data_IF_174194360067
#
_entry.id   IF_174194360067
#
_cell.length_a   1.000
_cell.length_b   1.000
_cell.length_c   1.000
_cell.angle_alpha   90.00
_cell.angle_beta   90.00
_cell.angle_gamma   90.00
#
_symmetry.space_group_name_H-M   'P 1'
#
loop_
_entity.id
_entity.type
_entity.pdbx_description
1 polymer ?
#
# COMPACT_ATOMS: atom_id res chain seq x y z
N UNK A 1 26.56 14.03 -4.06
CA UNK A 1 26.73 13.50 -2.45
C UNK A 1 24.86 13.82 -2.14
N UNK A 2 24.18 12.37 -1.72
CA UNK A 2 24.01 11.20 -1.87
C UNK A 2 22.90 11.01 -1.46
N UNK A 3 21.74 10.70 -1.93
CA UNK A 3 20.65 10.13 -1.55
C UNK A 3 19.84 8.86 -2.20
N UNK A 4 21.19 8.19 -2.21
CA UNK A 4 20.66 6.63 -2.80
C UNK A 4 20.74 6.25 -1.25
N UNK A 5 19.56 5.17 -0.62
CA UNK A 5 19.21 4.78 0.78
C UNK A 5 18.40 5.44 1.34
N UNK A 6 17.36 6.31 1.23
CA UNK A 6 16.04 6.07 1.72
C UNK A 6 15.27 5.08 1.54
N UNK A 7 14.84 4.41 1.94
CA UNK A 7 14.12 2.74 1.70
C UNK A 7 12.92 3.36 0.93
N UNK A 8 12.92 2.26 -0.21
CA UNK A 8 11.60 2.84 -0.81
C UNK A 8 10.18 2.40 -0.50
N UNK A 9 10.07 3.18 0.39
CA UNK A 9 8.51 2.68 1.15
C UNK A 9 7.41 3.68 0.38
N UNK A 10 6.02 3.62 0.55
CA UNK A 10 4.84 4.11 1.08
C UNK A 10 5.07 5.80 1.11
N UNK A 11 4.57 6.96 0.61
CA UNK A 11 4.41 7.88 1.03
C UNK A 11 3.13 8.67 0.92
N UNK A 12 2.23 8.41 0.36
CA UNK A 12 1.01 7.82 0.69
C UNK A 12 0.04 6.58 0.95
N UNK A 13 -0.96 6.82 1.72
CA UNK A 13 -1.54 5.75 2.04
C UNK A 13 -3.09 6.39 2.37
N UNK A 14 -3.35 5.59 1.56
CA UNK A 14 -5.49 5.74 1.80
C UNK A 14 -6.43 5.26 2.03
N UNK A 15 -6.82 5.82 3.32
CA UNK A 15 -7.89 5.04 3.61
C UNK A 15 -9.23 4.58 3.59
N UNK A 16 -9.32 5.54 2.27
CA UNK A 16 -10.92 5.91 1.59
C UNK A 16 -11.40 4.41 1.16
N UNK A 17 -12.53 4.03 1.23
CA UNK A 17 -12.79 3.14 0.70
C UNK A 17 -13.15 2.99 -0.79
N UNK A 18 -13.69 1.25 -1.22
CA UNK A 18 -13.89 1.55 -2.85
C UNK A 18 -15.02 2.43 -2.92
N UNK A 19 -15.32 2.84 -3.88
CA UNK A 19 -16.72 3.89 -4.64
C UNK A 19 -16.05 5.32 -4.37
N UNK A 20 -14.98 5.91 -3.10
CA UNK A 20 -15.18 7.40 -2.86
C UNK A 20 -14.20 7.93 -3.71
N UNK A 21 -14.29 7.66 -4.71
CA UNK A 21 -13.35 8.32 -5.90
C UNK A 21 -11.59 7.86 -5.80
N UNK A 22 -11.57 6.50 -5.36
CA UNK A 22 -10.40 6.32 -5.37
C UNK A 22 -9.25 6.07 -6.90
N UNK A 23 -9.90 6.03 -7.60
CA UNK A 23 -9.27 5.69 -9.16
C UNK A 23 -9.05 7.02 -9.37
N UNK A 24 -9.72 8.34 -9.47
CA UNK A 24 -9.58 9.52 -9.86
C UNK A 24 -8.31 9.95 -8.83
N UNK A 25 -8.50 9.43 -7.62
CA UNK A 25 -6.75 9.73 -6.75
C UNK A 25 -5.56 8.54 -6.67
N UNK A 26 -6.23 7.55 -7.38
CA UNK A 26 -5.15 7.10 -8.44
C UNK A 26 -4.07 7.79 -9.18
N UNK A 27 -5.01 8.09 -10.53
CA UNK A 27 -4.44 9.19 -11.46
C UNK A 27 -3.89 10.35 -11.00
N UNK A 28 -4.52 11.27 -10.04
CA UNK A 28 -3.91 12.34 -9.61
C UNK A 28 -2.56 12.16 -8.43
N UNK A 29 -2.18 11.07 -8.17
CA UNK A 29 -0.93 10.24 -7.25
C UNK A 29 0.09 10.19 -8.50
N UNK A 30 -0.08 9.67 -9.69
CA UNK A 30 0.92 8.69 -10.61
C UNK A 30 1.39 10.06 -11.27
N UNK A 31 0.09 10.77 -11.59
CA UNK A 31 0.91 12.13 -12.30
C UNK A 31 1.66 12.77 -11.80
N UNK A 32 1.46 13.29 -10.26
CA UNK A 32 2.37 13.83 -8.86
C UNK A 32 3.64 13.45 -8.88
N UNK A 33 3.52 12.05 -8.73
CA UNK A 33 4.83 11.89 -8.52
C UNK A 33 5.30 10.79 -9.61
N UNK A 34 5.39 10.80 -10.52
CA UNK A 34 5.44 9.85 -11.75
C UNK A 34 6.24 8.84 -11.59
N UNK A 35 5.23 7.93 -10.54
CA UNK A 35 5.22 6.44 -10.04
C UNK A 35 4.08 5.84 -9.70
N UNK A 36 4.13 4.30 -10.01
CA UNK A 36 3.05 3.63 -10.07
C UNK A 36 2.41 3.89 -8.50
N UNK A 37 0.78 4.42 -8.17
CA UNK A 37 0.04 3.85 -7.27
C UNK A 37 -0.96 2.25 -7.53
N UNK A 38 -0.54 1.67 -5.96
CA UNK A 38 -0.97 0.89 -5.67
C UNK A 38 -2.90 0.33 -5.79
N UNK A 39 -3.48 0.20 -6.15
CA UNK A 39 -4.95 0.30 -6.20
C UNK A 39 -5.50 -1.32 -6.04
N UNK A 40 -6.99 -1.82 -6.05
CA UNK A 40 -7.49 -3.01 -6.38
C UNK A 40 -7.15 -2.90 -7.79
N UNK A 41 -7.21 -2.30 -8.53
CA UNK A 41 -7.09 -2.52 -10.29
C UNK A 41 -5.87 -3.27 -10.68
N UNK A 42 -4.82 -3.35 -9.64
CA UNK A 42 -3.56 -3.67 -10.35
C UNK A 42 -3.83 -5.08 -9.80
N UNK A 43 -4.29 -5.84 -8.75
CA UNK A 43 -4.76 -6.94 -8.69
C UNK A 43 -5.21 -8.06 -9.58
N UNK A 44 -6.42 -7.37 -10.56
CA UNK A 44 -6.98 -7.57 -11.43
C UNK A 44 -6.65 -7.59 -12.84
N UNK A 45 -5.67 -6.35 -12.92
CA UNK A 45 -5.28 -6.51 -14.34
C UNK A 45 -3.72 -6.94 -14.27
N UNK A 46 -3.02 -6.65 -13.34
CA UNK A 46 -1.48 -7.13 -13.57
C UNK A 46 -1.12 -7.53 -12.58
N UNK A 47 -0.96 -8.27 -11.26
CA UNK A 47 -0.96 -8.24 -10.25
C UNK A 47 -1.77 -9.60 -9.75
N UNK A 48 -2.28 -10.88 -10.29
CA UNK A 48 -3.19 -11.56 -9.66
C UNK A 48 -3.21 -12.40 -8.65
N UNK A 49 -1.33 -12.92 -8.67
CA UNK A 49 -0.35 -13.37 -7.49
C UNK A 49 -0.84 -12.79 -6.29
N UNK A 50 -1.19 -10.96 -6.24
CA UNK A 50 -1.30 -10.34 -5.00
C UNK A 50 -2.62 -10.99 -4.07
N UNK A 51 -3.58 -11.83 -4.74
CA UNK A 51 -4.47 -11.93 -3.59
C UNK A 51 -3.74 -12.97 -2.88
N UNK A 52 -2.87 -13.91 -3.04
CA UNK A 52 -2.60 -14.95 -1.92
C UNK A 52 -1.50 -14.24 -1.11
N UNK A 53 -1.12 -13.24 -1.73
CA UNK A 53 -0.07 -12.34 -0.82
C UNK A 53 -1.09 -11.64 0.47
N UNK A 54 -1.91 -10.87 -0.08
CA UNK A 54 -2.88 -10.51 1.04
C UNK A 54 -3.64 -11.65 1.66
N UNK A 55 -3.91 -12.48 1.44
CA UNK A 55 -4.52 -13.33 2.26
C UNK A 55 -3.44 -14.24 2.97
N UNK A 56 -2.24 -14.07 2.89
CA UNK A 56 -1.20 -14.05 3.56
C UNK A 56 -0.93 -13.61 5.22
N UNK A 57 -1.03 -12.16 3.98
CA UNK A 57 -0.90 -11.12 5.08
C UNK A 57 -1.52 -10.90 6.45
N UNK A 58 -2.92 -11.17 5.80
CA UNK A 58 -4.09 -11.04 7.10
C UNK A 58 -4.63 -12.52 7.88
N UNK A 59 -3.78 -13.48 7.17
CA UNK A 59 -3.62 -14.67 8.08
C UNK A 59 -2.51 -14.41 9.01
N UNK A 60 -1.35 -13.74 8.88
CA UNK A 60 -0.16 -13.63 9.71
C UNK A 60 -0.26 -12.29 10.61
N UNK A 61 -1.26 -11.03 10.68
CA UNK A 61 -1.62 -10.37 10.83
C UNK A 61 -2.69 -10.64 12.13
N UNK A 62 -3.88 -11.34 11.75
CA UNK A 62 -4.35 -12.39 12.45
C UNK A 62 -3.81 -12.79 14.13
N UNK A 63 -2.57 -13.90 13.26
CA UNK A 63 -1.96 -14.66 14.37
C UNK A 63 -0.65 -14.01 14.93
N UNK A 64 -0.86 -13.10 15.08
CA UNK A 64 0.21 -11.44 15.45
C UNK A 64 0.14 -11.25 16.83
N UNK A 65 0.71 -11.78 17.59
CA UNK A 65 0.46 -10.83 18.94
C UNK A 65 0.82 -9.44 19.28
N UNK A 66 1.26 -8.91 18.45
CA UNK A 66 1.18 -7.36 18.55
C UNK A 66 0.93 -6.98 17.49
N UNK A 67 0.37 -7.41 16.33
CA UNK A 67 -0.67 -6.73 15.54
C UNK A 67 -0.16 -5.98 14.84
N UNK A 68 0.88 -6.34 14.11
CA UNK A 68 1.71 -5.55 13.10
C UNK A 68 1.94 -6.39 11.86
N UNK A 69 1.98 -6.18 10.78
CA UNK A 69 1.62 -6.25 9.43
C UNK A 69 3.28 -7.03 9.26
N UNK A 70 3.66 -7.95 8.56
CA UNK A 70 4.81 -8.72 8.00
C UNK A 70 5.60 -7.71 7.02
N UNK A 71 6.53 -6.76 7.88
CA UNK A 71 7.49 -5.92 6.68
C UNK A 71 7.83 -6.68 5.27
N UNK A 72 7.94 -7.91 5.13
CA UNK A 72 8.55 -8.72 4.17
C UNK A 72 8.00 -8.68 3.19
N UNK A 73 6.43 -9.09 3.27
CA UNK A 73 5.51 -9.34 2.77
C UNK A 73 4.86 -8.13 2.21
N UNK A 74 4.63 -6.79 2.99
CA UNK A 74 4.47 -5.47 2.61
C UNK A 74 5.12 -5.16 1.45
N UNK A 75 6.69 -5.65 1.89
CA UNK A 75 7.96 -4.85 0.97
C UNK A 75 7.10 -5.65 -0.33
N UNK A 76 7.32 -7.32 -0.50
CA UNK A 76 6.70 -7.59 -1.90
C UNK A 76 5.75 -7.05 -2.62
N UNK A 77 4.76 -6.77 -2.02
CA UNK A 77 3.18 -5.96 -2.06
C UNK A 77 3.31 -4.73 -3.03
N UNK A 78 4.06 -4.28 -2.34
CA UNK A 78 4.32 -2.52 -2.61
C UNK A 78 5.68 -2.50 -3.07
N UNK A 79 6.37 -3.21 -3.87
CA UNK A 79 7.64 -3.10 -4.38
C UNK A 79 7.61 -2.35 -5.86
N UNK A 80 8.37 -0.72 -6.17
CA UNK A 80 8.09 0.29 -7.08
C UNK A 80 6.76 0.65 -6.89
N UNK A 81 5.35 0.76 -6.20
CA UNK A 81 4.91 1.90 -5.69
C UNK A 81 5.15 2.87 -5.06
N UNK A 82 4.28 3.80 -4.98
CA UNK A 82 4.78 5.24 -4.35
C UNK A 82 3.24 5.38 -3.57
N UNK A 83 2.03 5.26 -4.06
CA UNK A 83 0.98 5.23 -2.90
C UNK A 83 0.72 3.86 -2.72
N UNK A 84 -0.52 3.94 -2.03
CA UNK A 84 -1.44 2.46 -1.77
C UNK A 84 -2.48 2.95 -1.36
N UNK A 85 -3.89 3.31 -1.87
CA UNK A 85 -5.20 3.34 -1.59
C UNK A 85 -6.06 2.59 -2.15
N UNK A 86 -7.40 2.48 -2.02
CA UNK A 86 -8.37 1.43 -2.21
C UNK A 86 -8.17 -0.19 -1.38
N UNK A 87 -8.97 -1.15 -1.97
CA UNK A 87 -8.77 -2.32 -1.19
C UNK A 87 -7.69 -2.77 -2.10
N UNK A 88 -7.27 -3.89 -1.36
CA UNK A 88 -7.41 -4.11 0.29
C UNK A 88 -6.44 -3.44 0.97
N UNK A 89 -5.30 -2.39 0.87
CA UNK A 89 -4.40 -1.67 1.50
C UNK A 89 -5.17 -0.80 2.50
N UNK A 90 -6.52 -0.12 2.04
CA UNK A 90 -7.73 0.84 2.66
C UNK A 90 -7.90 0.21 4.37
N UNK A 91 -7.95 -0.86 4.24
CA UNK A 91 -8.38 -1.67 5.55
C UNK A 91 -7.39 -1.62 6.39
N UNK A 92 -5.69 -1.45 6.19
CA UNK A 92 -4.54 -1.93 7.25
C UNK A 92 -4.04 -0.57 7.22
N UNK A 93 -4.85 0.85 6.80
CA UNK A 93 -4.13 1.92 7.24
C UNK A 93 -3.57 1.91 8.09
N UNK A 94 -3.61 1.43 9.42
CA UNK A 94 -2.92 2.42 10.61
C UNK A 94 -2.08 1.34 10.83
N UNK A 95 -1.56 0.00 10.54
CA UNK A 95 -0.60 -0.57 10.69
C UNK A 95 0.21 -0.46 9.28
N UNK A 96 0.00 0.20 8.13
CA UNK A 96 0.39 0.59 7.12
C UNK A 96 1.35 2.07 7.96
N UNK A 97 0.64 3.10 8.64
CA UNK A 97 0.92 3.75 8.67
C UNK A 97 2.63 3.69 10.27
N UNK A 98 2.08 2.40 10.78
CA UNK A 98 3.46 2.08 11.54
C UNK A 98 4.39 1.22 11.09
N UNK A 99 3.94 0.76 9.98
CA UNK A 99 5.53 0.29 9.14
C UNK A 99 5.94 1.62 8.13
N UNK A 100 5.37 2.58 7.81
CA UNK A 100 5.69 3.89 7.00
C UNK A 100 5.43 5.28 7.60
N UNK A 101 5.93 5.46 8.62
CA UNK A 101 5.77 6.30 9.34
C UNK A 101 5.95 7.84 9.03
N UNK A 102 6.75 8.46 7.87
CA UNK A 102 6.58 9.28 6.92
C UNK A 102 5.53 9.40 5.79
N UNK A 103 5.02 8.49 5.79
CA UNK A 103 3.49 7.99 4.91
C UNK A 103 3.00 9.46 5.23
N UNK A 104 2.33 10.08 4.40
CA UNK A 104 0.89 10.97 4.54
C UNK A 104 -0.56 10.32 4.52
N UNK A 105 -1.12 10.19 5.26
CA UNK A 105 -3.11 9.25 4.76
C UNK A 105 -3.53 10.30 4.07
N UNK A 106 -4.83 9.83 3.69
CA UNK A 106 -6.23 10.88 2.73
C UNK A 106 -7.42 10.06 2.99
N UNK A 107 -8.22 10.37 3.45
CA UNK A 107 -9.63 10.03 3.16
C UNK A 107 -10.32 10.23 2.11
#
# INVERSE_FOLDING_TARGET
MGRADEESGLVVIGAGLGRTGTNSLKIALELLYKKPCYHLKEIYLHQHSHITKWMELDRKLSDSPDKKLDKALCHKIFKGYTAAIDHPSCAYYKELLELYPNAKVSL
#
